data_IF_434230306091
#
_entry.id   IF_434230306091
#
_cell.length_a   1.000
_cell.length_b   1.000
_cell.length_c   1.000
_cell.angle_alpha   90.00
_cell.angle_beta   90.00
_cell.angle_gamma   90.00
#
_symmetry.space_group_name_H-M   'P 1'
#
loop_
_entity.id
_entity.type
_entity.pdbx_description
1 polymer ?
#
# COMPACT_ATOMS: atom_id res chain seq x y z
N UNK A 1 6.88 -28.37 -12.24
CA UNK A 1 7.13 -27.24 -10.89
C UNK A 1 6.22 -26.16 -10.79
N UNK A 2 5.52 -25.87 -9.72
CA UNK A 2 4.73 -25.06 -8.75
C UNK A 2 5.58 -24.03 -8.10
N UNK A 3 5.64 -22.52 -8.72
CA UNK A 3 6.48 -21.70 -7.92
C UNK A 3 5.27 -21.44 -6.93
N UNK A 4 5.52 -21.22 -5.43
CA UNK A 4 5.01 -20.54 -4.71
C UNK A 4 5.21 -18.92 -4.15
N UNK A 5 4.39 -18.44 -4.39
CA UNK A 5 4.01 -16.56 -4.11
C UNK A 5 4.08 -16.17 -2.58
N UNK A 6 4.95 -15.82 -2.26
CA UNK A 6 4.96 -16.27 -0.60
C UNK A 6 4.88 -14.16 -0.51
N UNK A 7 5.28 -13.51 -1.62
CA UNK A 7 5.68 -12.00 -1.53
C UNK A 7 4.96 -11.39 -3.21
N UNK A 8 4.43 -10.44 -2.82
CA UNK A 8 3.46 -9.57 -3.38
C UNK A 8 3.86 -8.02 -3.51
N UNK A 9 4.11 -7.06 -4.69
CA UNK A 9 4.09 -5.72 -4.45
C UNK A 9 3.02 -5.20 -5.38
N UNK A 10 2.74 -3.71 -5.03
CA UNK A 10 1.81 -3.87 -5.30
C UNK A 10 2.13 -2.32 -5.73
N UNK A 11 1.95 -1.75 -7.26
CA UNK A 11 2.86 -0.71 -7.45
C UNK A 11 1.08 0.48 -7.44
N UNK A 12 1.07 1.61 -7.04
CA UNK A 12 -0.66 2.49 -6.79
C UNK A 12 -1.37 2.07 -5.50
N UNK A 13 -1.62 3.25 -4.67
CA UNK A 13 -2.45 2.88 -3.67
C UNK A 13 -3.96 3.52 -3.58
N UNK A 14 -4.42 3.86 -4.93
CA UNK A 14 -5.36 4.09 -5.15
C UNK A 14 -6.76 3.31 -4.53
N UNK A 15 -8.02 3.54 -5.05
CA UNK A 15 -9.25 1.94 -5.20
C UNK A 15 -8.52 0.76 -5.26
N UNK A 16 -8.12 0.64 -6.57
CA UNK A 16 -8.41 -0.70 -7.37
C UNK A 16 -6.97 -1.52 -6.67
N UNK A 17 -5.66 -0.77 -6.40
CA UNK A 17 -4.23 -1.07 -6.01
C UNK A 17 -4.45 -1.20 -4.07
N UNK A 18 -4.84 -0.95 -3.23
CA UNK A 18 -5.47 -1.22 -1.97
C UNK A 18 -6.15 -2.34 -1.51
N UNK A 19 -7.56 -2.34 -2.84
CA UNK A 19 -8.33 -3.63 -2.62
C UNK A 19 -7.48 -4.91 -2.95
N UNK A 20 -6.24 -4.92 -3.95
CA UNK A 20 -6.03 -5.75 -4.39
C UNK A 20 -4.53 -6.17 -3.39
N UNK A 21 -4.26 -5.21 -2.97
CA UNK A 21 -3.36 -5.64 -1.96
C UNK A 21 -4.12 -5.85 -0.78
N UNK A 22 -4.98 -5.99 -0.28
CA UNK A 22 -5.76 -6.52 0.84
C UNK A 22 -6.19 -7.79 0.59
N UNK A 23 -7.15 -8.24 -0.80
CA UNK A 23 -6.88 -9.37 -1.14
C UNK A 23 -5.74 -10.62 -1.15
N UNK A 24 -4.70 -9.97 -1.36
CA UNK A 24 -3.72 -10.59 -1.05
C UNK A 24 -3.38 -10.88 0.10
N UNK A 25 -3.41 -10.02 0.91
CA UNK A 25 -3.01 -10.07 2.39
C UNK A 25 -3.69 -11.14 3.23
N UNK A 26 -4.75 -11.04 3.02
CA UNK A 26 -6.49 -11.69 3.61
C UNK A 26 -5.92 -13.81 3.34
N UNK A 27 -4.98 -13.63 2.13
CA UNK A 27 -5.04 -15.12 2.26
C UNK A 27 -2.78 -15.40 2.10
N UNK A 28 -2.59 -14.44 3.13
CA UNK A 28 -1.38 -14.43 4.13
C UNK A 28 0.09 -14.07 3.22
N UNK A 29 -0.42 -13.39 2.02
CA UNK A 29 0.95 -12.53 1.21
C UNK A 29 1.50 -11.84 2.39
N UNK A 30 2.51 -11.31 1.81
CA UNK A 30 2.90 -10.79 2.78
C UNK A 30 3.51 -9.83 1.52
N UNK A 31 2.35 -8.53 1.56
CA UNK A 31 2.14 -7.32 0.36
C UNK A 31 2.69 -6.05 0.77
N UNK A 32 3.82 -5.46 -0.18
CA UNK A 32 4.44 -4.95 -0.19
C UNK A 32 3.41 -3.24 -1.00
N UNK A 33 2.90 -2.25 -0.85
CA UNK A 33 2.23 -1.28 -0.97
C UNK A 33 3.32 0.13 -1.78
N UNK A 34 3.39 0.54 -2.54
CA UNK A 34 4.49 1.56 -2.98
C UNK A 34 3.23 2.43 -4.23
N UNK A 35 3.98 3.92 -4.02
CA UNK A 35 2.74 4.68 -4.83
C UNK A 35 4.06 6.27 -4.46
N UNK A 36 3.55 6.93 -5.43
CA UNK A 36 4.70 8.12 -5.63
C UNK A 36 4.61 8.77 -4.44
N UNK A 37 5.89 9.82 -4.56
CA UNK A 37 5.90 10.88 -3.19
C UNK A 37 4.89 11.97 -3.62
N UNK A 38 4.39 12.50 -2.64
CA UNK A 38 3.72 13.72 -2.51
C UNK A 38 4.42 14.46 -3.43
N UNK A 39 3.66 15.66 -3.85
CA UNK A 39 4.32 16.38 -4.77
C UNK A 39 4.60 17.66 -3.23
N UNK A 40 5.68 18.34 -4.40
CA UNK A 40 6.04 19.67 -2.92
C UNK A 40 6.89 19.28 -1.25
N UNK A 41 7.30 18.25 -1.63
CA UNK A 41 8.73 18.01 -0.40
C UNK A 41 9.16 18.69 -0.24
N UNK A 42 9.38 19.27 0.90
CA UNK A 42 10.19 20.13 1.00
C UNK A 42 11.78 19.31 0.94
N UNK A 43 13.36 20.11 1.34
CA UNK A 43 14.03 19.57 1.51
C UNK A 43 14.50 18.23 2.62
N UNK A 44 13.87 18.97 3.77
CA UNK A 44 13.87 18.34 4.85
C UNK A 44 12.80 17.13 5.03
N UNK A 45 11.63 17.55 4.55
CA UNK A 45 10.61 15.90 4.44
C UNK A 45 11.35 15.17 3.60
N UNK A 46 11.53 15.19 2.84
CA UNK A 46 12.37 14.22 1.51
C UNK A 46 13.42 13.57 2.22
N UNK A 47 14.05 13.52 3.31
CA UNK A 47 14.84 12.42 4.35
C UNK A 47 14.04 12.16 5.08
N UNK A 48 12.73 12.25 5.44
CA UNK A 48 12.23 11.62 6.22
C UNK A 48 11.40 10.26 5.70
N UNK A 49 11.30 9.14 5.92
CA UNK A 49 10.74 8.36 5.24
C UNK A 49 9.19 8.27 5.48
N UNK A 50 8.68 8.84 6.55
CA UNK A 50 7.17 8.90 6.95
C UNK A 50 6.43 10.23 6.01
N UNK A 51 7.78 10.92 5.75
CA UNK A 51 6.65 12.11 4.39
C UNK A 51 6.82 11.37 3.05
N UNK A 52 7.65 10.78 2.49
CA UNK A 52 7.92 10.36 1.43
C UNK A 52 6.81 8.86 1.44
N UNK A 53 6.10 8.50 2.15
CA UNK A 53 5.54 7.59 2.30
C UNK A 53 4.06 7.73 2.90
N UNK A 54 3.70 9.17 2.65
CA UNK A 54 2.39 9.82 3.18
C UNK A 54 1.10 9.47 2.02
N UNK A 55 1.07 9.35 1.00
CA UNK A 55 0.65 8.67 0.11
C UNK A 55 -0.15 7.47 0.55
N UNK A 56 0.76 6.66 0.01
CA UNK A 56 0.72 5.03 0.25
C UNK A 56 -0.25 4.62 1.67
N UNK A 57 0.63 5.44 2.98
CA UNK A 57 0.11 5.38 4.08
C UNK A 57 -1.18 5.72 4.55
N UNK A 58 -2.00 6.95 4.27
CA UNK A 58 -3.16 7.31 4.02
C UNK A 58 -4.13 6.48 3.39
N UNK A 59 -4.06 6.21 2.07
CA UNK A 59 -4.57 5.74 1.31
C UNK A 59 -4.86 3.96 1.93
N UNK A 60 -3.77 3.11 2.48
CA UNK A 60 -3.79 2.42 3.48
C UNK A 60 -4.84 2.16 4.45
N UNK A 61 -4.68 3.55 5.88
CA UNK A 61 -5.71 3.91 6.26
C UNK A 61 -6.86 3.87 5.54
N UNK A 62 -7.24 4.84 4.76
CA UNK A 62 -8.53 4.53 4.06
C UNK A 62 -8.78 3.15 3.70
N UNK A 63 -8.55 2.45 3.48
CA UNK A 63 -9.04 0.74 2.57
C UNK A 63 -9.33 0.31 4.42
N UNK A 64 -8.58 0.81 5.49
CA UNK A 64 -8.83 -0.19 6.88
C UNK A 64 -9.98 0.35 7.12
N UNK A 65 -10.71 1.58 6.48
CA UNK A 65 -11.69 2.36 7.20
C UNK A 65 -12.58 1.73 6.44
N UNK A 66 -13.07 1.61 5.08
CA UNK A 66 -13.93 1.29 4.27
C UNK A 66 -14.74 0.44 4.35
N UNK A 67 -15.72 0.77 3.94
CA UNK A 67 -17.08 -0.33 3.88
C UNK A 67 -17.35 -0.68 2.85
N UNK A 68 -17.52 -2.43 2.36
CA UNK A 68 -17.30 -3.09 3.33
C UNK A 68 -15.89 -3.52 3.46
N UNK A 69 -15.48 -4.12 4.70
CA UNK A 69 -14.37 -4.22 4.98
C UNK A 69 -13.46 -5.10 4.00
N UNK A 70 -12.09 -3.80 3.62
CA UNK A 70 -11.49 -5.26 2.43
C UNK A 70 -10.52 -6.23 3.16
N UNK A 71 -10.18 -6.38 4.70
CA UNK A 71 -9.60 -7.04 5.25
C UNK A 71 -9.93 -8.00 6.45
N UNK A 72 -10.17 -9.03 5.92
CA UNK A 72 -10.71 -9.96 7.00
C UNK A 72 -10.15 -11.04 8.06
#
# INVERSE_FOLDING_TARGET
>A
MSRRIRKAAVLGSGVMGSGIACHLANIGLEVLMLDILPPQLSEKEKAHPAARNRIAAEALQKALKSRPAPLY
#
